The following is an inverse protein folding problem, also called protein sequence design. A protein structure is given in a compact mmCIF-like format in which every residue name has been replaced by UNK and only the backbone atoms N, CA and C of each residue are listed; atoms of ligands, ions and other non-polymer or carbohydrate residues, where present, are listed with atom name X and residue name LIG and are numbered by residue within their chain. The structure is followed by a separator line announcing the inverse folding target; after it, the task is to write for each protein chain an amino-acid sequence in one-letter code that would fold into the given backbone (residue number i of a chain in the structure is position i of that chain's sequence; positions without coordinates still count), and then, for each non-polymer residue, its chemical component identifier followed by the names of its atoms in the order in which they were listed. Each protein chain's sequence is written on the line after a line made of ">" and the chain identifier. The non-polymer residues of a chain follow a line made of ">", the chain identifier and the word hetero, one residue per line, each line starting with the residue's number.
data_IF_669235277287
#
_entry.id   IF_669235277287
#
_cell.length_a   1.000
_cell.length_b   1.000
_cell.length_c   1.000
_cell.angle_alpha   90.00
_cell.angle_beta   90.00
_cell.angle_gamma   90.00
#
_symmetry.space_group_name_H-M   'P 1'
#
loop_
_entity.id
_entity.type
_entity.pdbx_description
1 polymer ?
#
# COMPACT_ATOMS: atom_id res chain seq x y z
N UNK A 1 -2.36 -8.13 31.80
CA UNK A 1 -1.22 -10.13 32.11
C UNK A 1 -1.72 -10.33 33.58
N UNK A 2 -2.13 -11.37 33.75
CA UNK A 2 -2.28 -12.06 35.13
C UNK A 2 -1.13 -12.38 36.07
N UNK A 3 -1.35 -11.92 37.02
CA UNK A 3 0.30 -12.03 37.73
C UNK A 3 0.22 -13.84 38.12
N UNK A 4 0.79 -14.56 37.84
CA UNK A 4 1.30 -16.12 38.12
C UNK A 4 1.31 -16.13 39.91
N UNK A 5 1.67 -15.15 40.51
CA UNK A 5 1.57 -15.55 42.17
C UNK A 5 0.71 -14.97 42.86
N UNK A 6 -0.36 -14.06 42.35
CA UNK A 6 -1.74 -13.98 43.23
C UNK A 6 -2.67 -13.45 42.38
N UNK A 7 -2.47 -13.55 40.95
CA UNK A 7 -4.01 -13.81 40.41
C UNK A 7 -4.54 -12.69 40.10
N UNK A 8 -3.45 -11.28 40.14
CA UNK A 8 -4.04 -9.78 40.17
C UNK A 8 -3.86 -9.64 38.68
N UNK A 9 -4.57 -8.81 38.22
CA UNK A 9 -4.29 -8.10 36.95
C UNK A 9 -3.64 -7.07 36.85
N UNK A 10 -3.38 -6.36 37.61
CA UNK A 10 -2.62 -5.29 38.10
C UNK A 10 -1.26 -5.25 38.41
N UNK A 11 -0.57 -5.97 36.86
CA UNK A 11 0.39 -6.07 35.92
C UNK A 11 0.66 -4.53 35.37
N UNK A 12 2.62 -4.32 35.57
CA UNK A 12 3.20 -3.67 34.24
C UNK A 12 4.24 -3.85 34.06
N UNK A 13 3.88 -3.77 32.44
CA UNK A 13 4.95 -3.94 31.16
C UNK A 13 6.36 -3.24 31.71
N UNK A 14 7.18 -4.38 32.26
CA UNK A 14 8.46 -3.92 32.51
C UNK A 14 9.53 -4.38 30.82
N UNK A 15 10.98 -4.28 31.15
CA UNK A 15 12.12 -4.27 29.79
C UNK A 15 11.75 -5.67 29.30
N UNK A 16 12.12 -5.61 27.96
CA UNK A 16 12.57 -7.41 27.55
C UNK A 16 13.66 -7.85 27.89
N UNK A 17 14.48 -9.26 28.70
CA UNK A 17 15.04 -9.77 28.89
C UNK A 17 15.99 -10.72 27.71
N UNK A 18 16.94 -10.86 27.16
CA UNK A 18 17.23 -12.17 26.07
C UNK A 18 18.10 -13.16 26.81
N UNK A 19 17.81 -14.49 26.69
CA UNK A 19 17.75 -15.90 27.34
C UNK A 19 18.48 -16.50 26.55
N UNK A 20 19.37 -17.81 27.25
CA UNK A 20 19.76 -19.14 26.35
C UNK A 20 18.52 -19.69 25.30
N UNK A 21 17.50 -19.30 26.07
CA UNK A 21 16.16 -20.05 25.45
C UNK A 21 15.38 -19.05 24.62
N UNK A 22 15.57 -17.64 24.12
CA UNK A 22 15.00 -16.47 23.25
C UNK A 22 14.65 -15.38 24.25
N UNK A 23 14.35 -14.91 23.94
CA UNK A 23 13.39 -13.25 24.32
C UNK A 23 12.46 -13.61 25.53
N UNK A 24 12.42 -12.88 26.56
CA UNK A 24 11.15 -12.66 27.45
C UNK A 24 10.65 -11.68 27.65
N UNK A 25 9.53 -11.27 27.83
CA UNK A 25 8.73 -10.44 28.21
C UNK A 25 8.97 -9.60 29.82
N UNK A 26 9.02 -8.76 30.38
CA UNK A 26 9.27 -9.07 32.31
C UNK A 26 7.94 -7.64 32.42
N UNK A 27 7.22 -8.81 33.52
CA UNK A 27 6.36 -7.69 34.15
C UNK A 27 6.70 -7.80 35.76
N UNK A 28 6.23 -6.29 36.26
CA UNK A 28 6.03 -6.31 37.64
C UNK A 28 4.60 -6.44 38.16
N UNK A 29 3.76 -7.09 39.52
CA UNK A 29 2.82 -7.38 39.66
C UNK A 29 2.80 -5.54 40.86
N UNK A 30 1.97 -4.59 40.78
CA UNK A 30 1.45 -4.32 41.73
C UNK A 30 1.35 -4.31 42.82
N UNK A 31 0.20 -5.93 42.87
CA UNK A 31 -0.70 -6.00 44.09
C UNK A 31 0.60 -7.15 44.92
N UNK A 32 1.34 -7.75 44.58
CA UNK A 32 2.18 -8.40 45.63
C UNK A 32 3.64 -8.15 45.21
N UNK A 33 3.85 -7.11 44.37
CA UNK A 33 5.42 -6.59 44.34
C UNK A 33 6.48 -7.48 43.44
N UNK A 34 5.72 -8.80 43.26
CA UNK A 34 6.81 -9.80 42.38
C UNK A 34 7.03 -9.75 40.94
N UNK A 35 7.79 -10.33 40.42
CA UNK A 35 8.81 -10.12 39.09
C UNK A 35 8.41 -11.05 38.41
N UNK A 36 7.92 -11.41 37.40
CA UNK A 36 7.48 -12.69 36.35
C UNK A 36 7.87 -12.35 34.47
N UNK A 37 8.44 -13.63 34.05
CA UNK A 37 8.48 -13.09 33.01
C UNK A 37 7.77 -14.17 31.97
N UNK A 38 7.05 -13.44 30.43
CA UNK A 38 6.91 -14.72 29.70
C UNK A 38 7.24 -14.89 28.24
N UNK A 39 7.84 -15.64 27.99
CA UNK A 39 8.26 -16.00 27.19
C UNK A 39 7.78 -15.26 25.95
N UNK A 40 8.53 -14.56 25.33
CA UNK A 40 7.97 -14.12 23.98
C UNK A 40 8.17 -15.72 22.91
N UNK A 41 7.38 -16.16 22.28
CA UNK A 41 6.76 -17.43 21.10
C UNK A 41 7.81 -16.89 20.24
N UNK A 42 8.81 -17.96 19.78
CA UNK A 42 9.96 -17.88 18.67
C UNK A 42 9.42 -17.27 16.89
N UNK A 43 8.15 -17.68 16.80
CA UNK A 43 7.31 -17.84 15.85
C UNK A 43 6.86 -16.36 15.98
N UNK A 44 6.79 -15.68 16.58
CA UNK A 44 6.44 -13.94 16.56
C UNK A 44 7.41 -13.56 15.48
N UNK A 45 9.06 -14.14 15.82
CA UNK A 45 10.41 -14.15 14.88
C UNK A 45 9.84 -14.08 12.95
N UNK A 46 8.46 -15.49 12.75
CA UNK A 46 8.61 -15.57 11.34
C UNK A 46 7.26 -14.79 10.67
N UNK A 47 7.00 -13.73 11.57
CA UNK A 47 5.88 -12.79 10.97
C UNK A 47 6.83 -11.32 10.72
N UNK A 48 7.63 -11.15 11.19
CA UNK A 48 8.60 -10.15 10.48
C UNK A 48 9.34 -10.48 9.42
N UNK A 49 9.13 -11.60 9.19
CA UNK A 49 9.94 -12.29 7.91
C UNK A 49 9.44 -12.00 6.73
N UNK A 50 7.98 -12.00 6.74
CA UNK A 50 7.41 -11.58 5.19
C UNK A 50 7.56 -9.76 4.84
N UNK A 51 8.13 -9.03 6.27
CA UNK A 51 8.65 -7.43 5.77
C UNK A 51 9.72 -7.75 4.94
N UNK A 52 9.05 -7.11 3.74
CA UNK A 52 10.46 -6.81 3.07
C UNK A 52 11.60 -5.32 3.63
N UNK A 53 12.54 -5.94 4.33
CA UNK A 53 13.70 -5.62 4.86
C UNK A 53 13.46 -4.06 3.80
N UNK A 54 13.56 -2.61 4.51
CA UNK A 54 14.26 -1.68 3.98
C UNK A 54 15.58 -2.21 3.29
N UNK A 55 15.77 -1.83 1.58
CA UNK A 55 16.45 -2.28 0.77
C UNK A 55 16.39 -3.52 0.03
N UNK A 56 15.57 -4.03 0.68
CA UNK A 56 15.22 -5.25 -0.62
C UNK A 56 14.24 -5.16 -1.50
N UNK A 57 14.54 -5.25 -2.92
CA UNK A 57 14.13 -4.84 -4.14
C UNK A 57 12.93 -6.13 -4.22
N UNK A 58 11.87 -5.56 -4.18
CA UNK A 58 10.78 -6.13 -4.99
C UNK A 58 11.16 -6.81 -6.25
N UNK A 59 10.88 -8.05 -6.93
CA UNK A 59 11.09 -8.67 -8.20
C UNK A 59 10.19 -9.28 -8.79
N UNK A 60 9.77 -9.19 -9.72
CA UNK A 60 8.65 -10.04 -10.97
C UNK A 60 9.23 -10.11 -12.31
N UNK A 61 9.40 -11.32 -12.73
CA UNK A 61 9.65 -11.45 -14.09
C UNK A 61 8.76 -11.94 -15.46
N UNK A 62 8.75 -11.80 -16.27
CA UNK A 62 8.00 -12.64 -17.30
C UNK A 62 9.14 -12.37 -18.77
N UNK A 63 8.74 -13.61 -19.78
CA UNK A 63 9.14 -13.97 -21.18
C UNK A 63 8.85 -12.58 -21.86
N UNK A 64 7.36 -12.45 -21.73
CA UNK A 64 6.30 -11.93 -22.36
C UNK A 64 6.06 -10.38 -22.10
N UNK A 65 5.44 -9.49 -22.79
CA UNK A 65 4.95 -8.49 -22.20
C UNK A 65 4.30 -8.59 -20.80
N UNK A 66 3.96 -7.61 -19.56
CA UNK A 66 3.53 -7.24 -18.47
C UNK A 66 2.51 -6.70 -18.45
N UNK A 67 1.43 -6.58 -18.05
CA UNK A 67 0.39 -5.17 -17.41
C UNK A 67 0.17 -5.33 -16.18
N UNK A 68 0.63 -3.59 -15.60
CA UNK A 68 0.78 -3.95 -14.24
C UNK A 68 -0.72 -2.86 -14.06
N UNK A 69 -1.76 -2.63 -13.56
CA UNK A 69 -2.72 -2.49 -12.83
C UNK A 69 -2.30 -2.05 -11.72
N UNK A 70 -2.20 -0.66 -11.33
CA UNK A 70 -1.79 0.72 -10.04
C UNK A 70 -3.60 0.38 -9.49
N UNK A 71 -3.88 -0.04 -8.44
CA UNK A 71 -4.87 0.33 -7.75
C UNK A 71 -4.62 0.95 -6.88
N UNK A 72 -5.34 2.24 -6.52
CA UNK A 72 -5.00 3.37 -5.03
C UNK A 72 -6.49 3.61 -4.68
N UNK A 73 -6.25 4.15 -3.60
CA UNK A 73 -7.96 5.53 -2.85
C UNK A 73 -9.15 4.53 -3.39
N UNK A 74 -8.74 3.15 -3.09
CA UNK A 74 -10.02 2.43 -3.53
C UNK A 74 -11.24 3.07 -2.51
N UNK A 75 -11.34 3.05 -1.22
CA UNK A 75 -12.29 3.42 -0.16
C UNK A 75 -13.33 2.56 0.01
N UNK A 76 -12.86 1.41 0.00
CA UNK A 76 -14.41 0.13 0.15
C UNK A 76 -14.79 0.96 1.32
N UNK A 77 -15.93 0.91 1.29
CA UNK A 77 -16.87 1.47 2.31
C UNK A 77 -17.32 3.06 2.57
N UNK A 78 -16.58 3.68 2.03
CA UNK A 78 -17.37 5.18 1.70
C UNK A 78 -18.33 5.16 0.67
N UNK A 79 -19.19 6.20 1.41
CA UNK A 79 -20.12 6.39 0.81
C UNK A 79 -20.44 6.10 -1.17
N UNK A 80 -19.06 7.17 -1.49
CA UNK A 80 -18.93 7.36 -2.91
C UNK A 80 -18.56 6.52 -3.59
N UNK A 81 -17.77 5.48 -2.52
CA UNK A 81 -17.10 4.65 -3.48
C UNK A 81 -18.19 3.60 -4.68
N UNK A 82 -17.46 3.61 -5.86
CA UNK A 82 -17.61 3.42 -7.09
C UNK A 82 -17.70 1.85 -7.54
N UNK A 83 -18.48 1.09 -6.42
CA UNK A 83 -18.35 -0.56 -6.82
C UNK A 83 -18.35 -1.15 -8.22
N UNK A 84 -19.04 -0.23 -9.22
CA UNK A 84 -19.29 -0.67 -10.72
C UNK A 84 -17.87 -0.59 -11.05
N UNK A 85 -17.14 0.14 -11.02
CA UNK A 85 -15.62 1.20 -11.49
C UNK A 85 -14.50 -0.05 -11.19
N UNK A 86 -14.93 -0.39 -10.20
CA UNK A 86 -13.84 -1.11 -8.85
C UNK A 86 -14.15 -2.80 -9.94
N UNK A 87 -15.67 -2.90 -9.85
CA UNK A 87 -15.65 -4.54 -10.51
C UNK A 87 -15.41 -4.37 -12.16
N UNK A 88 -15.12 -3.28 -12.97
CA UNK A 88 -14.59 -3.26 -13.58
C UNK A 88 -13.17 -3.79 -14.32
N UNK A 89 -12.43 -2.94 -13.36
CA UNK A 89 -10.82 -3.25 -12.60
C UNK A 89 -10.48 -5.19 -12.44
N UNK A 90 -11.54 -5.43 -11.48
CA UNK A 90 -11.41 -6.72 -11.05
C UNK A 90 -11.66 -7.64 -12.33
N UNK A 91 -12.46 -7.27 -13.48
CA UNK A 91 -12.86 -7.92 -14.76
C UNK A 91 -11.43 -8.13 -15.73
N UNK A 92 -11.27 -7.13 -15.89
CA UNK A 92 -9.93 -6.62 -16.67
C UNK A 92 -8.99 -7.19 -16.42
N UNK A 93 -8.60 -7.65 -15.14
CA UNK A 93 -7.31 -7.84 -14.89
C UNK A 93 -7.39 -9.53 -14.66
N UNK A 94 -8.73 -9.94 -14.17
CA UNK A 94 -9.03 -11.17 -14.62
C UNK A 94 -8.69 -12.11 -15.64
N UNK A 95 -9.44 -11.42 -16.78
CA UNK A 95 -9.36 -11.80 -17.94
C UNK A 95 -8.65 -11.46 -18.61
N UNK A 96 -7.60 -11.29 -18.60
CA UNK A 96 -5.86 -10.79 -18.75
C UNK A 96 -5.06 -11.89 -18.52
N UNK A 97 -4.40 -13.03 -19.37
CA UNK A 97 -3.58 -13.49 -18.43
C UNK A 97 -2.39 -12.98 -17.97
N UNK A 98 -1.92 -11.43 -18.84
CA UNK A 98 -1.05 -10.99 -18.30
C UNK A 98 -0.94 -10.16 -17.90
N UNK A 99 -2.22 -9.61 -17.06
CA UNK A 99 -2.40 -8.82 -16.10
C UNK A 99 -1.92 -9.40 -14.74
N UNK A 100 -1.18 -7.94 -14.16
CA UNK A 100 -0.85 -8.17 -12.39
C UNK A 100 -1.25 -6.84 -12.03
N UNK A 101 -1.64 -6.75 -10.57
CA UNK A 101 -1.64 -5.49 -9.91
C UNK A 101 -1.13 -5.21 -8.78
N UNK A 102 -1.18 -4.29 -8.29
CA UNK A 102 -0.86 -3.65 -6.87
C UNK A 102 -1.82 -3.01 -6.39
N UNK A 103 -1.70 -3.14 -4.42
CA UNK A 103 -2.62 -1.86 -4.16
C UNK A 103 -1.40 -1.06 -3.49
N UNK A 104 -1.84 0.33 -4.13
CA UNK A 104 -1.12 1.43 -3.39
C UNK A 104 -1.41 2.03 -2.44
N UNK A 105 -1.94 2.17 -1.31
CA UNK A 105 -2.98 2.58 -0.12
C UNK A 105 -4.46 2.82 -0.60
N UNK A 106 -4.84 3.08 0.85
CA UNK A 106 -6.34 3.46 0.83
C UNK A 106 -7.59 2.38 0.21
N UNK A 107 -7.11 1.30 0.01
CA UNK A 107 -7.56 0.07 0.00
C UNK A 107 -9.53 0.19 0.66
N UNK A 108 -9.32 0.47 1.57
CA UNK A 108 -10.99 1.11 2.40
C UNK A 108 -10.81 2.27 3.51
N UNK A 109 -12.02 2.79 3.48
CA UNK A 109 -12.08 3.82 4.15
C UNK A 109 -11.65 4.13 5.70
N UNK A 110 -11.58 3.21 6.42
CA UNK A 110 -11.53 3.10 8.22
C UNK A 110 -11.67 4.45 8.84
N UNK A 111 -12.61 4.58 8.97
CA UNK A 111 -12.85 6.04 10.11
C UNK A 111 -13.20 5.44 11.51
N UNK A 112 -12.10 5.27 12.29
CA UNK A 112 -12.51 4.26 13.57
C UNK A 112 -13.38 5.45 14.33
N UNK A 113 -14.09 4.45 15.58
CA UNK A 113 -14.45 5.39 16.67
C UNK A 113 -13.86 6.25 17.33
N UNK A 114 -14.58 7.77 17.67
CA UNK A 114 -13.25 9.05 17.86
C UNK A 114 -12.57 9.31 17.03
N UNK A 115 -12.25 9.01 15.90
CA UNK A 115 -11.81 9.83 15.22
C UNK A 115 -12.22 11.20 14.98
N UNK A 116 -11.46 12.21 14.50
CA UNK A 116 -11.50 13.84 14.23
C UNK A 116 -12.89 13.70 13.23
N UNK A 117 -12.87 12.86 12.34
CA UNK A 117 -13.99 13.08 10.89
C UNK A 117 -15.15 12.45 10.94
N UNK A 118 -16.20 13.05 10.92
CA UNK A 118 -17.48 12.61 11.19
C UNK A 118 -17.81 10.97 10.70
N UNK A 119 -18.14 10.28 11.52
CA UNK A 119 -18.09 8.79 10.93
C UNK A 119 -19.44 8.42 10.17
N UNK A 120 -19.94 9.55 9.69
CA UNK A 120 -21.17 9.23 8.87
C UNK A 120 -20.59 9.37 7.37
N UNK A 121 -18.81 9.47 7.42
CA UNK A 121 -18.58 9.10 5.82
C UNK A 121 -18.23 7.85 5.03
N UNK A 122 -18.73 7.06 6.00
CA UNK A 122 -18.69 5.60 5.55
C UNK A 122 -19.80 4.88 5.85
N UNK A 123 -20.27 3.65 4.89
CA UNK A 123 -21.51 3.33 4.72
C UNK A 123 -21.32 2.03 5.56
N UNK A 124 -20.58 1.51 6.09
CA UNK A 124 -19.95 0.00 6.67
C UNK A 124 -18.90 -0.05 7.40
N UNK A 125 -18.90 -0.49 8.93
CA UNK A 125 -18.50 -0.74 9.34
C UNK A 125 -17.05 -0.79 9.09
N UNK A 126 -15.90 -0.39 10.28
CA UNK A 126 -14.38 -1.18 9.66
C UNK A 126 -13.98 -2.35 9.36
N UNK A 127 -14.44 -3.51 10.05
CA UNK A 127 -14.68 -5.02 10.09
C UNK A 127 -15.15 -5.43 8.64
N UNK A 128 -16.28 -5.01 8.53
CA UNK A 128 -16.99 -5.23 7.06
C UNK A 128 -16.41 -4.42 5.79
N UNK A 129 -15.71 -3.58 6.01
CA UNK A 129 -14.81 -3.36 4.66
C UNK A 129 -13.68 -4.18 4.10
N UNK A 130 -13.03 -4.28 5.52
CA UNK A 130 -11.57 -5.16 5.90
C UNK A 130 -12.37 -6.47 4.54
N UNK A 131 -13.45 -7.19 5.35
CA UNK A 131 -14.03 -8.59 4.70
C UNK A 131 -14.70 -8.34 3.38
N UNK A 132 -14.97 -7.13 2.72
CA UNK A 132 -15.84 -6.76 1.27
C UNK A 132 -14.39 -6.45 0.62
N UNK A 133 -13.20 -6.55 1.36
CA UNK A 133 -11.90 -5.86 0.14
C UNK A 133 -11.61 -7.18 -0.12
N UNK A 134 -11.54 -8.01 1.01
CA UNK A 134 -10.92 -9.23 0.44
C UNK A 134 -11.68 -9.88 -0.45
N UNK A 135 -12.92 -10.45 -0.17
CA UNK A 135 -14.44 -10.54 -0.73
C UNK A 135 -13.82 -10.29 -2.64
N UNK A 136 -13.92 -9.14 -2.65
CA UNK A 136 -13.75 -8.67 -4.32
C UNK A 136 -12.83 -8.65 -4.65
N UNK A 137 -11.40 -8.47 -4.12
CA UNK A 137 -10.37 -8.54 -4.53
C UNK A 137 -10.05 -10.45 -5.08
N UNK A 138 -11.12 -11.46 -4.26
CA UNK A 138 -10.40 -12.84 -4.20
C UNK A 138 -10.30 -13.28 -5.99
N UNK A 139 -10.92 -12.83 -6.44
CA UNK A 139 -10.71 -13.24 -8.08
C UNK A 139 -9.65 -12.92 -8.75
N UNK A 140 -8.71 -12.05 -7.76
CA UNK A 140 -7.59 -11.45 -8.83
C UNK A 140 -6.31 -11.87 -7.56
N UNK A 141 -6.67 -12.56 -6.48
CA UNK A 141 -5.26 -12.25 -5.27
C UNK A 141 -4.70 -13.14 -6.07
N UNK A 142 -4.13 -14.01 -6.98
CA UNK A 142 -3.13 -14.71 -7.39
C UNK A 142 -2.02 -13.46 -8.36
N UNK A 143 -3.04 -12.74 -8.90
CA UNK A 143 -2.40 -12.14 -10.00
C UNK A 143 -1.49 -10.83 -8.82
N UNK A 144 -1.87 -11.08 -7.95
CA UNK A 144 -1.78 -9.32 -6.77
C UNK A 144 0.20 -9.17 -6.66
N UNK A 145 0.68 -8.27 -6.58
CA UNK A 145 2.14 -8.23 -6.29
C UNK A 145 2.71 -8.09 -5.76
N UNK A 146 1.91 -7.18 -4.73
CA UNK A 146 2.01 -6.66 -3.48
C UNK A 146 1.51 -5.27 -2.78
N UNK A 147 1.00 -5.35 -1.52
CA UNK A 147 0.08 -4.12 -1.25
C UNK A 147 1.15 -3.01 -0.48
N UNK A 148 0.83 -2.17 -0.53
CA UNK A 148 1.26 -0.63 0.42
C UNK A 148 0.41 0.34 1.23
N UNK A 149 0.68 0.24 2.29
CA UNK A 149 0.00 1.62 3.32
C UNK A 149 -0.17 2.63 2.95
N UNK A 150 -1.92 3.42 2.91
CA UNK A 150 -2.02 4.44 2.64
C UNK A 150 -2.32 5.32 4.08
N UNK A 151 -2.93 6.21 3.78
CA UNK A 151 -3.34 7.23 5.17
C UNK A 151 -4.78 7.02 5.92
N UNK A 152 -5.35 6.05 5.20
CA UNK A 152 -6.51 5.81 5.76
C UNK A 152 -6.50 4.12 6.57
N UNK A 153 -5.89 3.60 5.27
CA UNK A 153 -5.58 1.88 5.96
C UNK A 153 -4.33 1.61 6.68
N UNK A 154 -3.74 2.35 6.51
CA UNK A 154 -2.09 2.31 7.85
C UNK A 154 -2.08 3.20 8.99
N UNK A 155 -1.90 4.61 8.53
CA UNK A 155 -1.86 6.07 9.62
C UNK A 155 -2.92 5.99 10.34
N UNK A 156 -4.23 6.02 10.12
CA UNK A 156 -4.96 5.65 10.82
C UNK A 156 -5.35 4.67 11.50
N UNK A 157 -5.26 3.34 11.36
CA UNK A 157 -5.75 2.04 12.39
C UNK A 157 -4.11 2.52 13.27
N UNK A 158 -2.85 2.38 12.32
CA UNK A 158 -1.68 2.12 13.39
C UNK A 158 -1.57 3.21 14.44
N UNK A 159 -1.77 4.72 14.45
CA UNK A 159 -1.89 5.74 15.19
C UNK A 159 -2.88 5.87 16.19
N UNK A 160 -3.85 4.79 15.64
CA UNK A 160 -5.07 4.82 17.01
C UNK A 160 -5.34 3.06 17.65
N UNK A 161 -5.04 2.21 17.29
CA UNK A 161 -5.03 0.88 17.47
C UNK A 161 -3.75 0.31 18.15
N UNK A 162 -2.18 1.12 17.28
CA UNK A 162 -1.52 0.20 17.20
C UNK A 162 -1.42 -1.17 16.42
N UNK A 163 -2.01 -1.26 15.45
CA UNK A 163 -2.39 -2.02 14.53
C UNK A 163 -2.51 -1.84 13.18
N UNK A 164 -1.52 -2.37 12.39
CA UNK A 164 -1.17 -1.87 11.22
C UNK A 164 -1.97 -2.96 9.50
N UNK A 165 -3.53 -2.05 9.13
CA UNK A 165 -4.67 -3.17 8.69
C UNK A 165 -4.11 -3.64 7.59
N UNK A 166 -3.57 -2.63 6.62
CA UNK A 166 -2.62 -2.99 5.32
C UNK A 166 -1.70 -4.28 5.40
N UNK A 167 -0.92 -4.35 6.25
CA UNK A 167 -0.30 -5.50 6.80
C UNK A 167 -0.93 -6.72 6.67
N UNK A 168 -1.83 -6.69 7.79
CA UNK A 168 -2.88 -7.59 7.74
C UNK A 168 -3.83 -8.21 6.49
N UNK A 169 -4.10 -7.43 5.38
CA UNK A 169 -4.42 -7.35 4.16
C UNK A 169 -3.26 -8.51 3.04
N UNK A 170 -2.61 -7.87 3.65
CA UNK A 170 -1.30 -8.62 3.27
C UNK A 170 -1.14 -9.74 3.23
N UNK A 171 -1.04 -10.09 4.37
CA UNK A 171 -0.79 -11.31 5.10
C UNK A 171 -2.30 -12.15 4.40
N UNK A 172 -3.05 -11.78 4.53
CA UNK A 172 -4.40 -12.84 4.50
C UNK A 172 -4.15 -13.25 2.87
N UNK A 173 -3.95 -12.43 2.20
CA UNK A 173 -3.72 -12.13 0.69
C UNK A 173 -2.55 -13.01 0.07
N UNK A 174 -1.83 -13.43 1.10
CA UNK A 174 -0.54 -13.74 1.27
C UNK A 174 0.49 -13.39 0.10
N UNK A 175 0.66 -11.82 0.05
CA UNK A 175 1.68 -11.17 -0.46
C UNK A 175 2.37 -9.87 0.33
N UNK A 176 3.78 -9.98 -0.43
CA UNK A 176 4.37 -8.50 0.06
C UNK A 176 4.11 -7.27 0.75
N UNK A 177 4.28 -6.70 1.85
CA UNK A 177 3.83 -5.50 2.20
C UNK A 177 4.77 -4.61 2.22
N UNK A 178 4.71 -3.36 2.05
CA UNK A 178 5.30 -1.76 1.76
C UNK A 178 5.07 -1.04 2.11
N UNK A 179 5.77 -1.07 3.10
CA UNK A 179 5.05 0.29 4.08
C UNK A 179 5.34 1.67 3.90
N UNK A 180 6.77 1.58 3.24
CA UNK A 180 7.25 3.06 2.44
C UNK A 180 7.65 2.74 1.23
N UNK A 181 7.38 4.17 0.32
CA UNK A 181 7.73 4.08 -0.87
C UNK A 181 9.01 3.43 -1.35
N UNK A 182 9.33 2.64 -2.59
CA UNK A 182 10.28 2.13 -3.04
C UNK A 182 10.09 1.35 -4.29
N UNK A 183 11.46 0.75 -4.33
CA UNK A 183 11.40 0.17 -5.99
C UNK A 183 10.48 -1.07 -5.91
N UNK A 184 9.80 -1.46 -7.47
CA UNK A 184 9.64 -3.07 -7.16
C UNK A 184 10.47 -3.18 -9.01
N UNK A 185 11.19 -3.76 -8.76
CA UNK A 185 12.08 -3.86 -10.83
C UNK A 185 10.80 -5.25 -11.21
N UNK A 186 10.41 -4.92 -12.90
CA UNK A 186 9.75 -5.80 -13.66
C UNK A 186 10.80 -6.36 -14.67
N UNK A 187 11.11 -7.39 -14.62
CA UNK A 187 11.77 -8.15 -15.48
C UNK A 187 11.29 -8.92 -16.81
N UNK A 188 11.60 -7.96 -18.24
CA UNK A 188 11.28 -8.79 -19.81
C UNK A 188 11.72 -9.64 -20.33
N UNK A 189 11.96 -10.58 -20.38
CA UNK A 189 13.21 -11.46 -20.89
C UNK A 189 14.52 -10.93 -20.28
N UNK A 190 15.12 -10.09 -20.82
CA UNK A 190 16.96 -9.82 -20.40
C UNK A 190 16.86 -8.26 -19.75
N UNK A 191 15.67 -7.31 -20.02
CA UNK A 191 15.00 -5.73 -19.88
C UNK A 191 14.40 -5.86 -18.54
N UNK A 192 15.25 -5.32 -17.95
CA UNK A 192 14.77 -5.00 -16.13
C UNK A 192 14.13 -3.12 -16.66
N UNK A 193 13.09 -2.92 -15.77
CA UNK A 193 12.29 -1.48 -15.28
C UNK A 193 12.13 -1.80 -14.32
N UNK A 194 12.28 -0.28 -13.80
CA UNK A 194 12.00 0.22 -12.50
C UNK A 194 10.67 0.82 -11.95
N UNK A 195 9.92 0.47 -11.36
CA UNK A 195 8.20 0.93 -11.08
C UNK A 195 8.50 1.53 -9.48
N UNK A 196 9.14 2.88 -9.30
CA UNK A 196 9.00 3.41 -8.03
C UNK A 196 7.36 3.36 -7.55
N UNK A 197 7.01 3.15 -6.57
CA UNK A 197 5.29 3.46 -6.04
C UNK A 197 5.33 3.39 -4.61
N UNK A 198 4.37 4.83 -4.08
CA UNK A 198 4.05 5.38 -2.95
C UNK A 198 2.92 5.29 -2.94
N UNK A 199 2.42 5.73 -1.54
CA UNK A 199 1.01 6.21 -1.49
C UNK A 199 0.51 7.73 -1.85
N UNK A 200 1.92 8.99 -1.41
CA UNK A 200 1.74 10.07 -1.21
C UNK A 200 1.20 10.71 -0.25
N UNK A 201 0.97 11.99 -0.10
CA UNK A 201 0.43 12.68 1.43
C UNK A 201 0.40 14.24 0.94
N UNK A 202 0.20 14.51 -0.47
CA UNK A 202 0.22 16.03 -0.67
C UNK A 202 -1.31 16.10 -1.67
N UNK A 203 -1.64 17.09 -0.70
CA UNK A 203 -3.55 17.02 -1.98
C UNK A 203 -3.30 18.60 -2.76
N UNK A 204 -2.06 18.95 -2.93
CA UNK A 204 -1.80 20.01 -3.63
C UNK A 204 -2.30 19.79 -5.61
N UNK A 205 -2.68 21.02 -5.80
CA UNK A 205 -3.13 21.32 -7.05
C UNK A 205 -2.17 20.65 -8.19
N UNK A 206 -1.27 21.15 -7.75
CA UNK A 206 0.03 20.02 -9.08
C UNK A 206 0.60 18.88 -8.44
N UNK A 207 0.06 18.11 -9.34
CA UNK A 207 0.63 16.45 -8.81
C UNK A 207 2.20 16.33 -9.06
N UNK A 208 2.51 17.15 -10.03
CA UNK A 208 3.94 16.68 -10.17
C UNK A 208 4.84 16.95 -8.99
N UNK A 209 4.64 18.09 -8.23
CA UNK A 209 5.68 18.89 -7.50
C UNK A 209 5.78 17.34 -6.87
N UNK A 210 5.40 16.51 -6.06
CA UNK A 210 5.39 15.36 -5.38
C UNK A 210 6.25 14.14 -6.33
N UNK A 211 5.80 13.87 -6.97
CA UNK A 211 6.26 13.25 -8.31
C UNK A 211 7.78 13.86 -8.77
N UNK A 212 8.24 14.76 -9.03
CA UNK A 212 9.55 15.67 -8.83
C UNK A 212 9.81 14.90 -7.87
N UNK A 213 9.70 15.40 -6.28
CA UNK A 213 10.28 14.91 -5.48
C UNK A 213 10.66 13.56 -5.10
N UNK A 214 9.50 12.74 -5.69
CA UNK A 214 9.66 11.23 -5.51
C UNK A 214 11.37 11.33 -6.56
N UNK A 215 11.40 11.30 -7.95
CA UNK A 215 12.06 10.95 -8.68
C UNK A 215 13.81 11.57 -8.38
N UNK A 216 13.72 12.72 -7.80
CA UNK A 216 15.31 12.98 -7.13
C UNK A 216 15.24 12.41 -5.96
N UNK A 217 14.87 11.36 -5.96
CA UNK A 217 15.30 10.59 -4.33
C UNK A 217 15.63 9.11 -4.35
N UNK A 218 14.40 8.69 -5.72
CA UNK A 218 14.43 7.73 -6.48
C UNK A 218 14.74 7.63 -7.89
N UNK A 219 16.35 7.80 -8.06
CA UNK A 219 16.89 8.06 -9.56
C UNK A 219 16.73 7.22 -10.86
N UNK A 220 16.57 6.21 -10.58
CA UNK A 220 16.43 4.98 -11.25
C UNK A 220 15.40 4.35 -12.09
N UNK A 221 14.24 4.87 -11.30
CA UNK A 221 12.85 4.99 -12.13
C UNK A 221 12.92 5.07 -13.52
N UNK A 222 11.87 4.29 -13.88
CA UNK A 222 11.38 4.50 -15.24
C UNK A 222 9.72 4.47 -15.13
N UNK A 223 9.34 4.13 -13.50
CA UNK A 223 7.85 4.95 -13.77
C UNK A 223 7.43 5.46 -12.25
N UNK A 224 7.07 6.54 -12.37
CA UNK A 224 7.02 6.91 -10.62
C UNK A 224 5.32 6.74 -10.58
N UNK A 225 4.96 6.36 -9.50
CA UNK A 225 3.14 5.90 -9.30
C UNK A 225 3.13 6.49 -7.89
N UNK A 226 2.03 7.77 -7.97
CA UNK A 226 1.15 8.16 -6.31
C UNK A 226 -0.16 8.19 -6.86
N UNK A 227 -0.46 7.55 -5.40
CA UNK A 227 -1.70 7.89 -4.71
C UNK A 227 -2.58 9.38 -4.39
N UNK A 228 -3.47 9.01 -3.19
CA UNK A 228 -3.95 9.65 -2.52
C UNK A 228 -4.34 11.40 -2.35
N UNK A 229 -4.12 11.85 -3.78
CA UNK A 229 -4.34 13.21 -4.31
C UNK A 229 -5.68 12.88 -5.67
N UNK A 230 -5.98 11.66 -5.79
CA UNK A 230 -7.32 10.86 -6.43
C UNK A 230 -6.91 11.35 -7.96
N UNK A 231 -6.00 12.30 -8.17
CA UNK A 231 -5.72 12.86 -9.38
C UNK A 231 -5.63 11.43 -10.77
N UNK A 232 -6.30 11.42 -11.76
CA UNK A 232 -5.87 10.36 -12.82
C UNK A 232 -5.53 10.75 -13.85
N UNK A 233 -4.00 10.42 -14.44
CA UNK A 233 -3.39 10.75 -15.61
C UNK A 233 -2.08 10.24 -15.21
N UNK A 234 -1.72 9.75 -16.89
CA UNK A 234 -0.28 9.51 -16.74
C UNK A 234 0.55 10.19 -18.35
N UNK A 235 1.78 10.57 -17.70
CA UNK A 235 2.71 11.65 -18.38
C UNK A 235 4.40 11.34 -18.87
N UNK A 236 4.66 10.81 -20.25
CA UNK A 236 5.55 10.78 -20.49
C UNK A 236 6.75 12.03 -20.08
N UNK A 237 8.28 11.65 -19.37
CA UNK A 237 8.77 13.06 -18.77
C UNK A 237 9.92 12.52 -19.53
N UNK A 238 10.64 13.47 -21.07
CA UNK A 238 11.97 12.64 -21.48
C UNK A 238 12.81 13.76 -21.34
N UNK A 239 14.08 13.23 -20.82
CA UNK A 239 15.53 13.69 -20.75
C UNK A 239 16.32 13.23 -21.59
N UNK A 240 17.12 13.83 -21.55
CA UNK A 240 18.40 13.20 -22.45
C UNK A 240 19.67 13.31 -21.34
N UNK A 241 20.31 11.86 -21.58
CA UNK A 241 21.08 11.13 -21.13
C UNK A 241 22.53 10.39 -22.26
N UNK A 242 23.24 10.33 -21.62
CA UNK A 242 24.42 9.95 -22.37
C UNK A 242 24.30 8.17 -22.20
N UNK A 243 24.13 7.64 -23.77
CA UNK A 243 24.74 6.31 -23.14
C UNK A 243 25.45 5.44 -24.21
N UNK A 244 26.42 4.64 -23.61
CA UNK A 244 27.20 4.24 -24.83
C UNK A 244 28.53 5.46 -25.23
N UNK A 245 28.46 6.90 -24.35
CA UNK A 245 29.62 8.05 -24.94
C UNK A 245 28.20 8.76 -26.13
N UNK A 246 26.84 8.32 -26.14
CA UNK A 246 26.70 8.78 -27.31
C UNK A 246 25.20 10.04 -26.47
N UNK A 247 24.30 10.97 -26.95
CA UNK A 247 23.10 11.23 -26.53
C UNK A 247 22.57 10.93 -26.97
N UNK A 248 21.08 9.85 -25.87
CA UNK A 248 20.00 9.11 -26.03
C UNK A 248 18.83 9.76 -25.64
N UNK A 249 18.01 9.49 -25.63
CA UNK A 249 16.60 10.07 -25.12
C UNK A 249 15.95 8.75 -23.74
N UNK A 250 15.74 9.41 -22.91
CA UNK A 250 15.69 8.41 -21.58
C UNK A 250 14.06 9.00 -21.54
N UNK A 251 13.31 7.97 -21.92
CA UNK A 251 11.46 8.44 -20.98
C UNK A 251 11.71 7.89 -19.48
N UNK A 252 11.24 8.46 -19.07
CA UNK A 252 9.97 8.22 -17.40
C UNK A 252 8.62 8.57 -17.57
N UNK A 253 8.04 8.45 -16.81
CA UNK A 253 6.84 8.12 -16.80
C UNK A 253 6.18 8.40 -15.11
N UNK A 254 5.35 9.46 -14.82
CA UNK A 254 4.64 10.18 -13.96
C UNK A 254 3.16 9.79 -14.52
N UNK A 255 3.23 9.24 -12.67
CA UNK A 255 2.00 8.31 -12.95
C UNK A 255 0.48 8.89 -11.53
N UNK A 256 -0.40 9.51 -11.65
CA UNK A 256 -1.47 9.53 -11.02
C UNK A 256 -2.14 8.72 -10.65
N UNK A 257 -2.34 7.35 -9.66
CA UNK A 257 -2.89 6.00 -10.07
C UNK A 257 -4.96 6.65 -9.92
N UNK A 258 -5.22 8.00 -9.84
CA UNK A 258 -6.52 8.08 -9.82
C UNK A 258 -7.30 7.11 -8.32
N UNK A 259 -8.95 7.29 -8.11
CA UNK A 259 -9.86 6.48 -7.34
C UNK A 259 -10.21 5.93 -7.38
N UNK A 260 -11.25 5.42 -6.63
CA UNK A 260 -12.86 5.09 -7.15
C UNK A 260 -13.84 5.34 -6.29
N UNK A 261 -13.27 6.51 -5.81
CA UNK A 261 -14.37 7.21 -5.52
C UNK A 261 -15.04 8.33 -6.48
N UNK A 262 -16.47 8.11 -6.61
CA UNK A 262 -17.09 9.30 -7.02
C UNK A 262 -16.96 10.76 -6.49
N UNK A 263 -17.44 11.61 -6.83
CA UNK A 263 -16.95 13.11 -6.71
C UNK A 263 -17.32 13.32 -5.10
N UNK A 264 -16.66 13.48 -4.42
CA UNK A 264 -17.29 13.15 -2.43
C UNK A 264 -17.94 14.82 -2.03
N UNK A 265 -18.94 14.52 -1.13
CA UNK A 265 -19.13 15.84 -0.58
C UNK A 265 -18.47 16.71 0.06
N UNK A 266 -16.98 16.21 0.65
CA UNK A 266 -16.24 17.08 1.22
C UNK A 266 -15.47 17.94 0.26
N UNK A 267 -15.19 17.36 -1.14
CA UNK A 267 -14.61 17.64 -2.23
C UNK A 267 -15.33 18.96 -2.84
N UNK A 268 -16.94 18.42 -2.54
CA UNK A 268 -17.68 20.07 -3.26
C UNK A 268 -17.74 20.91 -2.47
N UNK A 269 -17.75 20.60 -0.92
CA UNK A 269 -17.54 21.63 0.10
C UNK A 269 -16.05 22.88 -0.19
N UNK A 270 -15.32 21.87 0.08
CA UNK A 270 -14.01 22.35 -0.50
C UNK A 270 -13.41 22.97 -1.59
N UNK A 271 -14.34 23.11 -2.55
CA UNK A 271 -14.00 23.16 -3.93
C UNK A 271 -12.90 22.66 -4.60
N UNK A 272 -12.50 21.50 -4.68
CA UNK A 272 -11.52 20.62 -4.90
C UNK A 272 -12.05 20.14 -6.44
N UNK A 273 -11.37 20.14 -7.54
CA UNK A 273 -11.86 19.70 -8.70
C UNK A 273 -12.35 18.22 -8.98
N UNK A 274 -13.42 18.48 -9.87
CA UNK A 274 -13.80 16.92 -10.30
C UNK A 274 -12.91 16.18 -10.58
N UNK A 275 -12.83 14.93 -9.96
CA UNK A 275 -11.85 13.81 -10.46
C UNK A 275 -12.13 12.70 -10.87
N UNK A 276 -12.40 11.87 -12.23
CA UNK A 276 -12.72 11.01 -12.72
C UNK A 276 -12.44 10.06 -12.21
N UNK A 277 -12.93 8.70 -11.62
CA UNK A 277 -13.09 7.51 -10.93
C UNK A 277 -12.29 6.76 -12.00
N UNK A 278 -11.53 5.97 -12.01
CA UNK A 278 -10.58 5.23 -12.36
C UNK A 278 -8.68 4.94 -11.85
N UNK A 279 -8.09 4.08 -12.67
CA UNK A 279 -7.12 3.29 -12.67
C UNK A 279 -5.91 3.68 -13.75
N UNK A 280 -4.86 3.34 -13.52
CA UNK A 280 -3.62 3.22 -14.19
C UNK A 280 -2.94 1.87 -14.82
N UNK A 281 -3.13 1.57 -16.14
CA UNK A 281 -2.02 0.61 -16.52
C UNK A 281 -1.08 0.88 -16.95
N UNK A 282 -0.12 -0.30 -16.65
CA UNK A 282 1.44 0.07 -17.28
C UNK A 282 1.55 -1.09 -17.96
N UNK A 283 2.08 -0.93 -19.30
CA UNK A 283 2.00 -2.12 -20.05
C UNK A 283 3.99 -1.94 -20.45
N UNK A 284 4.39 -3.23 -19.90
CA UNK A 284 6.11 -3.30 -19.90
C UNK A 284 6.18 -4.05 -21.11
N UNK A 285 7.43 -3.77 -22.05
CA UNK A 285 7.64 -4.73 -23.00
C UNK A 285 9.48 -4.92 -23.05
N UNK A 286 9.58 -5.67 -23.67
CA UNK A 286 11.18 -5.55 -23.82
C UNK A 286 11.77 -4.06 -24.49
N UNK A 287 10.89 -3.12 -25.25
CA UNK A 287 11.25 -2.62 -25.71
C UNK A 287 11.28 -1.35 -25.40
N UNK A 288 9.71 -1.22 -24.35
CA UNK A 288 9.10 -0.14 -24.12
C UNK A 288 8.01 0.32 -23.18
N UNK A 289 7.77 1.13 -22.09
CA UNK A 289 6.47 1.37 -21.04
C UNK A 289 5.79 1.62 -21.73
N UNK A 290 4.12 1.79 -21.61
CA UNK A 290 3.58 2.24 -22.03
C UNK A 290 2.37 2.70 -20.69
N UNK A 291 1.65 4.08 -20.71
CA UNK A 291 0.79 3.88 -19.51
C UNK A 291 -0.40 4.57 -19.85
N UNK A 292 -1.75 4.54 -19.43
CA UNK A 292 -3.00 4.47 -19.62
C UNK A 292 -3.74 4.55 -18.69
N UNK A 293 -4.81 5.74 -19.04
CA UNK A 293 -5.99 5.50 -18.06
C UNK A 293 -7.27 4.92 -18.39
N UNK A 294 -7.98 4.25 -17.55
CA UNK A 294 -9.19 3.17 -17.59
C UNK A 294 -10.18 3.43 -17.13
#
# INVERSE_FOLDING_TARGET
>A
MICPHCSSMLTKKEGKKRTKKGLKQQYSCKSCGKWFSIQIPSDVKEYDKKHIEPGKLFQVKSDEKLRVHGLTDIHVGAHEFDLKKFQEAIKIIYEDPNARWFGNGDMIELIPPNYKINQRGQSIPPEEQYLSFLKLVQPIQDKCLFIRGGNHDYLRSFNILDFDVCKTLASEMDVPYFRLPGYAQITIGEKDWFLVSGHGKSGAKNGDTELDKMASVYSDGDVYFLGHNHQLYCKPIDSLTIEDGEESLKRKWYVRGGSFLRYADYARYSFYGIQRTGWITMEFTKDRINCWEN
#
